data_IF_115973430334
#
_entry.id   IF_115973430334
#
_cell.length_a   1.000
_cell.length_b   1.000
_cell.length_c   1.000
_cell.angle_alpha   90.00
_cell.angle_beta   90.00
_cell.angle_gamma   90.00
#
_symmetry.space_group_name_H-M   'P 1'
#
loop_
_entity.id
_entity.type
_entity.pdbx_description
1 polymer ?
#
# COMPACT_ATOMS: atom_id res chain seq x y z
N UNK A 1 -92.57 -84.71 -138.81
CA UNK A 1 -93.50 -85.60 -139.59
C UNK A 1 -93.28 -85.98 -140.79
N UNK A 2 -92.63 -87.07 -141.05
CA UNK A 2 -92.65 -88.01 -142.22
C UNK A 2 -94.19 -87.74 -143.19
N UNK A 3 -94.35 -87.46 -144.22
CA UNK A 3 -95.72 -87.27 -144.82
C UNK A 3 -96.36 -89.06 -145.10
N UNK A 4 -96.55 -89.68 -144.09
CA UNK A 4 -97.07 -91.05 -144.33
C UNK A 4 -98.45 -91.09 -145.37
N UNK A 5 -99.58 -89.95 -145.18
CA UNK A 5 -100.60 -89.63 -145.88
C UNK A 5 -100.50 -89.26 -147.54
N UNK A 6 -98.99 -89.17 -148.01
CA UNK A 6 -98.47 -88.68 -148.98
C UNK A 6 -98.19 -90.36 -149.83
N UNK A 7 -97.30 -91.02 -148.95
CA UNK A 7 -97.09 -92.59 -148.93
C UNK A 7 -98.30 -93.60 -149.56
N UNK A 8 -99.34 -93.82 -148.28
CA UNK A 8 -100.31 -94.44 -148.10
C UNK A 8 -101.45 -94.03 -149.57
N UNK A 9 -101.08 -92.56 -149.95
CA UNK A 9 -102.31 -92.23 -151.00
C UNK A 9 -101.23 -93.09 -152.61
N UNK A 10 -99.77 -92.69 -152.83
CA UNK A 10 -99.44 -93.84 -153.71
C UNK A 10 -99.91 -95.14 -153.49
N UNK A 11 -99.60 -95.92 -152.19
CA UNK A 11 -100.14 -97.52 -152.44
C UNK A 11 -101.44 -97.42 -153.06
N UNK A 12 -102.22 -96.66 -152.82
CA UNK A 12 -103.52 -96.80 -153.15
C UNK A 12 -104.01 -96.68 -154.27
N UNK A 13 -103.23 -95.89 -155.15
CA UNK A 13 -103.37 -95.34 -156.77
C UNK A 13 -102.37 -96.53 -157.75
N UNK A 14 -101.67 -97.08 -157.32
CA UNK A 14 -100.71 -98.65 -157.80
C UNK A 14 -101.64 -99.41 -158.62
N UNK A 15 -101.06 -99.97 -159.77
CA UNK A 15 -101.59 -100.34 -160.72
C UNK A 15 -101.20 -101.73 -160.84
N UNK A 16 -99.84 -101.72 -160.40
CA UNK A 16 -98.76 -102.96 -160.09
C UNK A 16 -98.22 -103.02 -158.63
N UNK A 17 -97.84 -104.36 -158.50
CA UNK A 17 -97.19 -104.78 -157.16
C UNK A 17 -96.26 -104.23 -156.74
N UNK A 18 -95.01 -103.73 -157.48
CA UNK A 18 -94.20 -103.28 -157.35
C UNK A 18 -94.21 -101.63 -156.96
N UNK A 19 -94.83 -101.45 -157.31
CA UNK A 19 -95.40 -99.66 -156.82
C UNK A 19 -95.77 -99.35 -155.81
N UNK A 20 -96.53 -100.57 -155.33
CA UNK A 20 -97.42 -100.88 -153.92
C UNK A 20 -95.72 -100.96 -152.54
N UNK A 21 -94.96 -101.96 -153.28
CA UNK A 21 -93.99 -102.21 -152.51
C UNK A 21 -92.84 -100.74 -152.03
N UNK A 22 -92.12 -100.57 -153.44
CA UNK A 22 -92.02 -99.16 -153.55
C UNK A 22 -92.15 -98.15 -152.10
N UNK A 23 -93.60 -97.42 -152.54
CA UNK A 23 -94.41 -96.76 -151.86
C UNK A 23 -94.47 -97.37 -149.66
N UNK A 24 -94.14 -98.71 -150.21
CA UNK A 24 -94.30 -99.07 -148.23
C UNK A 24 -92.97 -98.83 -147.90
N UNK A 25 -91.86 -99.26 -148.82
CA UNK A 25 -90.33 -99.33 -148.46
C UNK A 25 -90.23 -97.51 -148.50
N UNK A 26 -90.73 -96.53 -149.03
CA UNK A 26 -90.48 -95.10 -148.77
C UNK A 26 -90.80 -94.74 -147.54
N UNK A 27 -92.49 -95.42 -147.43
CA UNK A 27 -93.04 -94.74 -146.09
C UNK A 27 -92.10 -95.12 -144.47
N UNK A 28 -91.29 -96.32 -144.73
CA UNK A 28 -91.05 -96.86 -143.58
C UNK A 28 -89.58 -96.07 -143.30
N UNK A 29 -88.79 -95.95 -144.77
CA UNK A 29 -87.52 -95.33 -144.36
C UNK A 29 -87.55 -93.41 -143.96
N UNK A 30 -88.67 -92.80 -144.18
CA UNK A 30 -89.37 -92.03 -143.84
C UNK A 30 -89.27 -91.71 -142.47
N UNK A 31 -90.48 -92.83 -141.87
CA UNK A 31 -91.02 -92.90 -140.20
C UNK A 31 -89.53 -93.33 -139.83
N UNK A 32 -88.82 -94.29 -139.94
CA UNK A 32 -87.15 -94.55 -139.64
C UNK A 32 -86.57 -93.71 -139.55
N UNK A 33 -86.03 -92.09 -140.16
CA UNK A 33 -85.85 -91.02 -141.09
C UNK A 33 -86.24 -90.14 -139.30
N UNK A 34 -87.70 -90.00 -139.38
CA UNK A 34 -88.15 -89.50 -138.21
C UNK A 34 -87.63 -90.05 -136.92
N UNK A 35 -87.93 -91.06 -136.93
CA UNK A 35 -87.34 -91.69 -135.35
C UNK A 35 -86.39 -91.22 -135.08
N UNK A 36 -85.26 -91.60 -136.09
CA UNK A 36 -83.76 -91.40 -135.57
C UNK A 36 -83.43 -89.56 -135.49
N UNK A 37 -84.69 -88.78 -136.20
CA UNK A 37 -84.31 -87.09 -135.78
C UNK A 37 -85.11 -86.88 -134.42
N UNK A 38 -85.87 -87.43 -133.94
CA UNK A 38 -86.71 -87.47 -132.77
C UNK A 38 -85.62 -88.02 -131.61
N UNK A 39 -85.31 -88.95 -131.92
CA UNK A 39 -83.74 -89.55 -130.71
C UNK A 39 -82.86 -88.46 -130.53
N UNK A 40 -82.24 -88.03 -132.05
CA UNK A 40 -81.41 -87.13 -132.13
C UNK A 40 -81.70 -85.92 -131.02
N UNK A 41 -82.97 -85.13 -131.46
CA UNK A 41 -83.08 -84.17 -130.78
C UNK A 41 -83.55 -84.17 -129.11
N UNK A 42 -84.18 -85.62 -128.91
CA UNK A 42 -84.03 -86.12 -127.22
C UNK A 42 -82.87 -86.23 -126.71
N UNK A 43 -81.78 -86.75 -127.30
CA UNK A 43 -80.17 -86.90 -126.97
C UNK A 43 -79.95 -85.13 -126.80
N UNK A 44 -79.96 -84.04 -128.04
CA UNK A 44 -79.58 -82.83 -128.16
C UNK A 44 -80.13 -81.96 -126.55
N UNK A 45 -81.65 -83.22 -126.41
CA UNK A 45 -82.31 -81.60 -125.04
C UNK A 45 -81.64 -82.55 -124.02
N UNK A 46 -81.35 -83.83 -123.72
CA UNK A 46 -80.51 -84.53 -122.86
C UNK A 46 -79.42 -83.92 -122.33
N UNK A 47 -78.44 -83.51 -123.45
CA UNK A 47 -76.81 -83.24 -123.49
C UNK A 47 -77.69 -81.48 -122.58
N UNK A 48 -77.99 -81.30 -123.23
CA UNK A 48 -78.48 -79.83 -123.35
C UNK A 48 -79.11 -79.39 -121.56
N UNK A 49 -80.13 -80.45 -121.42
CA UNK A 49 -80.42 -79.75 -119.56
C UNK A 49 -78.89 -80.72 -118.95
N UNK A 50 -77.93 -81.24 -118.83
CA UNK A 50 -77.16 -81.89 -118.39
C UNK A 50 -76.01 -80.91 -118.19
N UNK A 51 -75.77 -80.20 -119.71
CA UNK A 51 -75.09 -78.77 -119.94
C UNK A 51 -75.48 -77.84 -119.04
N UNK A 52 -77.08 -77.43 -118.94
CA UNK A 52 -77.13 -76.51 -118.35
C UNK A 52 -77.49 -76.71 -116.98
N UNK A 53 -77.60 -77.99 -116.72
CA UNK A 53 -77.45 -78.07 -114.28
C UNK A 53 -75.56 -77.97 -114.06
N UNK A 54 -75.09 -78.85 -115.05
CA UNK A 54 -73.45 -78.34 -114.79
C UNK A 54 -73.25 -77.21 -114.81
N UNK A 55 -73.73 -76.12 -115.86
CA UNK A 55 -73.25 -74.75 -115.56
C UNK A 55 -73.79 -74.09 -114.16
N UNK A 56 -74.96 -74.40 -113.98
CA UNK A 56 -75.77 -74.30 -112.63
C UNK A 56 -74.95 -74.32 -111.63
N UNK A 57 -74.77 -75.69 -111.39
CA UNK A 57 -73.38 -75.95 -110.21
C UNK A 57 -72.23 -75.59 -110.45
N UNK A 58 -71.43 -74.97 -111.34
CA UNK A 58 -70.28 -74.32 -111.74
C UNK A 58 -70.72 -73.06 -111.17
N UNK A 59 -71.67 -72.20 -111.06
CA UNK A 59 -72.11 -70.84 -110.86
C UNK A 59 -72.55 -70.92 -109.37
N UNK A 60 -72.92 -71.99 -108.86
CA UNK A 60 -73.32 -72.24 -107.42
C UNK A 60 -71.83 -72.18 -106.57
N UNK A 61 -70.74 -73.42 -107.74
CA UNK A 61 -69.72 -73.43 -106.56
C UNK A 61 -68.66 -72.27 -106.56
N UNK A 62 -68.62 -71.57 -107.89
CA UNK A 62 -68.52 -69.76 -107.70
C UNK A 62 -68.79 -68.89 -106.95
N UNK A 63 -70.18 -69.03 -106.80
CA UNK A 63 -70.88 -68.29 -105.92
C UNK A 63 -70.40 -68.21 -104.31
N UNK A 64 -70.42 -69.74 -103.83
CA UNK A 64 -70.14 -70.24 -102.49
C UNK A 64 -68.45 -70.01 -102.19
N UNK A 65 -67.46 -69.83 -103.20
CA UNK A 65 -65.90 -68.96 -103.33
C UNK A 65 -65.79 -68.05 -103.06
N UNK A 66 -66.67 -67.26 -103.69
CA UNK A 66 -66.71 -65.71 -103.43
C UNK A 66 -67.45 -65.05 -102.25
N UNK A 67 -68.19 -66.11 -101.70
CA UNK A 67 -68.89 -65.72 -100.44
C UNK A 67 -68.14 -66.05 -99.17
N UNK A 68 -66.68 -67.09 -99.62
CA UNK A 68 -65.54 -67.45 -98.52
C UNK A 68 -64.93 -66.65 -98.72
N UNK A 69 -64.43 -65.72 -99.87
CA UNK A 69 -63.60 -64.65 -99.93
C UNK A 69 -63.95 -63.41 -99.26
N UNK A 70 -65.47 -63.30 -99.63
CA UNK A 70 -65.93 -61.73 -98.64
C UNK A 70 -65.77 -62.07 -97.02
N UNK A 71 -65.82 -63.30 -96.55
CA UNK A 71 -66.01 -63.47 -95.36
C UNK A 71 -64.43 -63.58 -95.06
N UNK A 72 -63.64 -64.14 -95.45
CA UNK A 72 -61.94 -64.08 -95.32
C UNK A 72 -61.82 -62.39 -95.53
N UNK A 73 -62.26 -61.60 -96.19
CA UNK A 73 -61.74 -60.38 -96.52
C UNK A 73 -62.73 -59.22 -95.54
N UNK A 74 -64.01 -59.67 -95.11
CA UNK A 74 -64.26 -59.54 -93.30
C UNK A 74 -63.65 -59.42 -92.22
N UNK A 75 -62.96 -60.75 -91.95
CA UNK A 75 -62.10 -61.16 -91.26
C UNK A 75 -60.73 -60.36 -91.06
N UNK A 76 -59.94 -59.87 -92.54
CA UNK A 76 -58.81 -58.77 -92.44
C UNK A 76 -59.55 -57.89 -91.89
N UNK A 77 -60.36 -57.42 -92.52
CA UNK A 77 -61.14 -56.09 -91.98
C UNK A 77 -61.27 -55.40 -90.48
N UNK A 78 -61.88 -56.66 -89.73
CA UNK A 78 -61.89 -56.87 -88.69
C UNK A 78 -60.69 -56.68 -87.65
N UNK A 79 -59.97 -57.50 -87.75
CA UNK A 79 -58.31 -57.29 -87.96
C UNK A 79 -57.45 -56.27 -88.06
N UNK A 80 -57.77 -55.70 -88.99
CA UNK A 80 -57.01 -54.21 -89.29
C UNK A 80 -58.05 -52.88 -88.67
N UNK A 81 -58.99 -53.33 -88.09
CA UNK A 81 -59.63 -52.17 -87.41
C UNK A 81 -58.89 -52.75 -86.02
N UNK A 82 -58.66 -53.87 -85.46
CA UNK A 82 -58.47 -54.22 -83.91
C UNK A 82 -57.03 -53.39 -83.83
N UNK A 83 -56.05 -53.95 -85.00
CA UNK A 83 -55.04 -53.48 -85.03
C UNK A 83 -54.57 -52.17 -85.24
N UNK A 84 -55.60 -50.96 -85.56
CA UNK A 84 -55.76 -49.87 -85.71
C UNK A 84 -55.98 -49.40 -84.30
N UNK A 85 -56.66 -49.76 -83.34
CA UNK A 85 -57.39 -49.54 -82.28
C UNK A 85 -56.19 -49.15 -81.55
N UNK A 86 -55.67 -50.60 -81.42
CA UNK A 86 -54.31 -50.78 -80.60
C UNK A 86 -53.16 -50.02 -80.69
N UNK A 87 -52.93 -49.64 -82.25
CA UNK A 87 -52.13 -48.32 -82.72
C UNK A 87 -52.46 -46.82 -81.80
N UNK A 88 -53.90 -46.79 -81.76
CA UNK A 88 -54.30 -45.29 -81.41
C UNK A 88 -53.98 -45.27 -79.61
N UNK A 89 -54.36 -46.49 -78.81
CA UNK A 89 -53.80 -46.94 -77.36
C UNK A 89 -52.32 -46.49 -77.58
N UNK A 90 -51.71 -47.22 -78.21
CA UNK A 90 -50.34 -47.14 -77.97
C UNK A 90 -49.69 -45.75 -78.19
N UNK A 91 -50.18 -44.67 -79.16
CA UNK A 91 -49.92 -43.74 -79.30
C UNK A 91 -50.56 -42.63 -78.09
N UNK A 92 -51.50 -42.82 -78.06
CA UNK A 92 -52.24 -42.42 -76.59
C UNK A 92 -50.96 -42.29 -75.71
N UNK A 93 -50.54 -43.52 -75.14
CA UNK A 93 -49.62 -43.86 -73.94
C UNK A 93 -48.29 -43.19 -74.31
N UNK A 94 -47.72 -43.01 -75.37
CA UNK A 94 -46.65 -42.34 -76.20
C UNK A 94 -46.74 -40.97 -76.10
N UNK A 95 -48.03 -40.29 -76.09
CA UNK A 95 -47.92 -39.05 -75.81
C UNK A 95 -48.12 -38.67 -74.43
N UNK A 96 -48.67 -39.21 -73.56
CA UNK A 96 -48.66 -39.01 -71.78
C UNK A 96 -47.54 -39.57 -71.80
N UNK A 97 -46.61 -40.41 -71.73
CA UNK A 97 -44.90 -40.10 -72.01
C UNK A 97 -44.41 -39.14 -71.82
N UNK A 98 -44.55 -38.38 -73.25
CA UNK A 98 -43.93 -37.33 -73.85
C UNK A 98 -44.55 -36.11 -72.73
N UNK A 99 -45.47 -36.30 -72.36
CA UNK A 99 -45.88 -34.98 -71.55
C UNK A 99 -44.90 -35.24 -69.74
N UNK A 100 -45.37 -36.22 -69.37
CA UNK A 100 -44.30 -36.64 -68.18
C UNK A 100 -42.72 -36.34 -68.47
N UNK A 101 -42.30 -36.60 -69.69
CA UNK A 101 -40.91 -36.45 -70.15
C UNK A 101 -40.67 -34.91 -70.14
N UNK A 102 -41.52 -34.11 -70.49
CA UNK A 102 -41.78 -32.72 -70.37
C UNK A 102 -41.40 -31.99 -69.19
N UNK A 103 -42.42 -32.64 -68.49
CA UNK A 103 -42.45 -32.17 -66.85
C UNK A 103 -41.14 -32.46 -65.60
N UNK A 104 -41.12 -33.62 -66.33
CA UNK A 104 -39.49 -34.31 -65.76
C UNK A 104 -38.20 -32.46 -66.18
N UNK A 105 -38.35 -32.59 -67.42
CA UNK A 105 -37.73 -31.89 -68.17
C UNK A 105 -37.16 -30.24 -66.72
N UNK A 106 -38.60 -29.81 -67.04
CA UNK A 106 -39.09 -28.49 -66.45
C UNK A 106 -38.67 -28.72 -65.13
N UNK A 107 -38.58 -29.77 -64.39
CA UNK A 107 -37.89 -30.16 -62.73
C UNK A 107 -36.81 -29.82 -62.82
N UNK A 108 -36.22 -30.19 -63.62
CA UNK A 108 -35.48 -30.86 -64.03
C UNK A 108 -34.07 -28.96 -63.89
N UNK A 109 -35.01 -28.41 -65.23
CA UNK A 109 -34.68 -26.66 -65.04
C UNK A 109 -34.28 -26.07 -63.99
N UNK A 110 -35.33 -26.02 -63.27
CA UNK A 110 -35.43 -25.31 -61.96
C UNK A 110 -34.63 -25.94 -60.58
N UNK A 111 -34.23 -27.26 -60.86
CA UNK A 111 -33.22 -27.81 -60.02
C UNK A 111 -31.62 -27.12 -60.43
N UNK A 112 -31.37 -27.10 -61.56
CA UNK A 112 -30.31 -26.42 -61.95
C UNK A 112 -30.31 -24.94 -61.91
N UNK A 113 -31.46 -24.29 -61.94
CA UNK A 113 -31.54 -23.06 -61.71
C UNK A 113 -30.83 -22.46 -60.42
N UNK A 114 -31.63 -23.59 -59.55
CA UNK A 114 -31.76 -23.26 -57.71
C UNK A 114 -29.83 -23.94 -57.45
N UNK A 115 -29.54 -24.97 -58.31
CA UNK A 115 -28.35 -25.17 -57.80
C UNK A 115 -26.91 -23.92 -58.41
N UNK A 116 -27.25 -23.24 -59.42
CA UNK A 116 -26.57 -22.29 -59.57
C UNK A 116 -26.96 -21.07 -58.61
N UNK A 117 -28.30 -20.46 -58.55
CA UNK A 117 -28.17 -19.75 -57.20
C UNK A 117 -27.31 -19.78 -55.57
N UNK A 118 -27.27 -21.34 -55.39
CA UNK A 118 -26.68 -21.91 -54.17
C UNK A 118 -24.60 -21.81 -54.81
N UNK A 119 -24.67 -22.15 -56.26
CA UNK A 119 -23.11 -21.77 -56.37
C UNK A 119 -22.62 -20.48 -56.40
N UNK A 120 -23.43 -19.75 -56.45
CA UNK A 120 -23.67 -18.00 -56.74
C UNK A 120 -23.40 -17.44 -55.08
N UNK A 121 -24.12 -17.93 -54.01
CA UNK A 121 -24.33 -17.42 -53.07
C UNK A 121 -23.04 -18.33 -52.10
N UNK A 122 -22.22 -19.41 -52.66
CA UNK A 122 -21.21 -19.36 -51.92
C UNK A 122 -20.08 -19.14 -52.26
N UNK A 123 -19.95 -18.83 -53.27
CA UNK A 123 -19.26 -17.92 -54.19
C UNK A 123 -19.02 -16.27 -53.61
N UNK A 124 -20.16 -15.57 -53.44
CA UNK A 124 -19.95 -14.35 -52.37
C UNK A 124 -20.10 -14.56 -50.91
N UNK A 125 -20.18 -16.07 -50.11
CA UNK A 125 -19.69 -15.94 -48.52
C UNK A 125 -18.19 -16.22 -48.76
N UNK A 126 -17.35 -17.05 -49.66
CA UNK A 126 -15.94 -17.30 -50.12
C UNK A 126 -15.13 -16.05 -50.18
N UNK A 127 -15.79 -14.90 -50.79
CA UNK A 127 -15.21 -13.92 -50.92
C UNK A 127 -15.38 -12.55 -49.78
N UNK A 128 -16.90 -12.77 -49.23
CA UNK A 128 -16.78 -11.80 -48.12
C UNK A 128 -15.90 -12.44 -46.89
N UNK A 129 -15.14 -13.83 -46.72
CA UNK A 129 -14.41 -14.52 -45.73
C UNK A 129 -13.13 -14.20 -46.05
N UNK A 130 -12.57 -13.98 -47.28
CA UNK A 130 -11.64 -13.71 -47.96
C UNK A 130 -11.60 -12.31 -47.30
N UNK A 131 -12.20 -11.34 -47.51
CA UNK A 131 -11.89 -9.93 -47.01
C UNK A 131 -11.91 -9.72 -45.56
N UNK A 132 -12.66 -10.51 -44.50
CA UNK A 132 -12.36 -10.32 -43.36
C UNK A 132 -11.16 -11.13 -42.82
N UNK A 133 -10.93 -11.95 -43.58
CA UNK A 133 -9.48 -12.58 -43.34
C UNK A 133 -8.43 -11.11 -43.74
N UNK A 134 -8.49 -10.89 -44.42
CA UNK A 134 -7.19 -9.90 -44.91
C UNK A 134 -7.87 -8.58 -44.04
N UNK A 135 -8.78 -7.99 -43.84
CA UNK A 135 -8.81 -6.97 -42.53
C UNK A 135 -8.48 -7.69 -41.49
N UNK A 136 -8.93 -8.89 -40.79
CA UNK A 136 -8.29 -8.91 -39.25
C UNK A 136 -6.79 -9.25 -39.63
N UNK A 137 -5.66 -9.53 -40.66
CA UNK A 137 -4.14 -9.16 -40.91
C UNK A 137 -4.09 -8.51 -40.64
N UNK A 138 -4.73 -7.30 -41.34
CA UNK A 138 -4.50 -5.74 -41.49
C UNK A 138 -4.25 -5.14 -39.80
N UNK A 139 -5.49 -5.40 -38.69
CA UNK A 139 -5.74 -4.73 -38.05
C UNK A 139 -4.75 -5.51 -36.97
N UNK A 140 -4.13 -7.05 -37.19
CA UNK A 140 -3.53 -7.59 -36.36
C UNK A 140 -2.07 -6.87 -36.88
N UNK A 141 -1.28 -6.64 -37.96
CA UNK A 141 -0.39 -5.99 -38.08
C UNK A 141 0.02 -4.52 -37.59
N UNK A 142 -1.75 -3.41 -37.34
CA UNK A 142 -1.62 -2.67 -36.95
C UNK A 142 -1.54 -2.66 -35.16
N UNK A 143 -2.22 -3.94 -35.05
CA UNK A 143 -1.69 -3.89 -33.25
C UNK A 143 -0.53 -4.20 -33.03
N UNK A 144 0.51 -5.33 -34.28
CA UNK A 144 1.90 -4.97 -33.65
C UNK A 144 2.42 -3.66 -33.69
N UNK A 145 2.63 -2.56 -34.62
CA UNK A 145 3.51 -2.00 -34.69
C UNK A 145 2.68 -0.63 -33.22
N UNK A 146 1.91 -0.28 -32.89
CA UNK A 146 0.77 -0.33 -31.57
C UNK A 146 1.88 -0.07 -30.57
N UNK A 147 1.94 -1.86 -30.43
CA UNK A 147 2.66 -2.54 -29.42
C UNK A 147 4.30 -2.17 -29.50
N UNK A 148 4.58 -2.38 -30.41
CA UNK A 148 6.15 -1.49 -30.57
C UNK A 148 6.34 0.12 -30.19
N UNK A 149 5.13 0.66 -30.45
CA UNK A 149 5.53 1.90 -30.21
C UNK A 149 5.17 2.04 -28.76
N UNK A 150 4.39 1.67 -27.73
CA UNK A 150 4.43 1.17 -26.54
C UNK A 150 5.09 0.70 -25.62
N UNK A 151 6.32 -0.50 -26.56
CA UNK A 151 7.48 -0.47 -25.53
C UNK A 151 8.35 0.35 -25.76
N UNK A 152 8.80 1.17 -26.61
CA UNK A 152 10.01 1.76 -26.95
C UNK A 152 8.95 3.25 -25.75
N UNK A 153 7.85 4.01 -25.95
CA UNK A 153 7.32 4.75 -24.71
C UNK A 153 7.59 4.42 -23.63
N UNK A 154 7.57 3.30 -23.04
CA UNK A 154 8.15 2.21 -21.67
C UNK A 154 9.74 2.54 -21.79
N UNK A 155 10.37 2.16 -22.31
CA UNK A 155 11.51 2.08 -22.41
C UNK A 155 11.72 3.48 -21.84
N UNK A 156 11.69 4.44 -22.79
CA UNK A 156 11.97 6.16 -22.36
C UNK A 156 11.60 6.74 -21.51
N UNK A 157 10.18 6.36 -20.77
CA UNK A 157 9.64 6.75 -19.94
C UNK A 157 10.44 5.90 -18.64
N UNK A 158 10.95 4.54 -18.80
CA UNK A 158 12.07 4.06 -17.86
C UNK A 158 13.52 4.94 -17.77
N UNK A 159 13.69 5.31 -18.54
CA UNK A 159 14.94 6.16 -18.75
C UNK A 159 14.87 7.25 -18.07
N UNK A 160 13.21 8.14 -18.68
CA UNK A 160 13.43 9.32 -17.37
C UNK A 160 13.14 9.26 -16.18
N UNK A 161 12.47 8.36 -15.46
CA UNK A 161 12.13 7.92 -14.10
C UNK A 161 13.57 7.54 -13.56
N UNK A 162 14.97 6.55 -14.23
CA UNK A 162 16.09 6.91 -13.52
C UNK A 162 16.27 8.12 -13.80
N UNK A 163 16.54 9.35 -14.22
CA UNK A 163 17.08 10.06 -14.30
C UNK A 163 16.42 11.28 -13.60
N UNK A 164 15.26 11.00 -12.98
CA UNK A 164 14.45 11.75 -11.96
C UNK A 164 14.49 11.61 -10.82
N UNK A 165 15.38 9.81 -10.46
CA UNK A 165 15.54 9.24 -9.34
C UNK A 165 17.12 10.10 -9.11
N UNK A 166 18.00 10.10 -9.75
CA UNK A 166 19.33 10.40 -9.92
C UNK A 166 19.40 11.83 -9.32
N UNK A 167 18.78 13.09 -9.90
CA UNK A 167 18.40 14.00 -9.77
C UNK A 167 17.51 14.12 -8.05
N UNK A 168 17.21 13.83 -7.33
CA UNK A 168 15.93 14.15 -6.46
C UNK A 168 16.97 12.85 -5.33
N UNK A 169 18.36 12.32 -5.57
CA UNK A 169 19.22 11.93 -4.55
C UNK A 169 19.98 12.95 -4.57
N UNK A 170 20.50 14.08 -5.63
CA UNK A 170 21.45 14.88 -5.89
C UNK A 170 20.91 16.00 -4.60
N UNK A 171 19.44 16.06 -4.83
CA UNK A 171 18.81 17.37 -4.13
C UNK A 171 18.75 16.54 -2.39
N UNK A 172 18.27 15.55 -2.08
CA UNK A 172 18.44 15.53 -0.79
C UNK A 172 19.89 15.48 -0.17
N UNK A 173 21.11 14.91 -0.86
CA UNK A 173 22.57 14.82 -0.60
C UNK A 173 22.81 16.65 -0.44
N UNK A 174 22.28 17.48 -1.45
CA UNK A 174 22.52 19.49 -1.13
C UNK A 174 21.46 19.80 0.13
N UNK A 175 20.40 19.23 0.41
CA UNK A 175 19.74 19.62 1.53
C UNK A 175 20.38 19.09 2.84
N UNK A 176 21.08 17.85 3.23
CA UNK A 176 22.00 17.68 4.04
C UNK A 176 23.02 18.27 4.38
N UNK A 177 23.87 18.69 3.36
CA UNK A 177 24.87 19.78 3.53
C UNK A 177 24.70 20.63 3.86
N UNK A 178 23.38 21.47 3.37
CA UNK A 178 22.89 22.83 3.79
C UNK A 178 22.45 22.45 5.58
N UNK A 179 21.82 21.52 5.48
CA UNK A 179 21.24 20.93 7.10
C UNK A 179 22.92 21.09 8.20
N UNK A 180 23.76 20.45 7.70
CA UNK A 180 24.86 20.57 8.17
C UNK A 180 25.60 22.05 8.58
N UNK A 181 25.70 22.26 7.37
CA UNK A 181 26.13 23.86 7.14
C UNK A 181 25.52 24.72 8.15
N UNK A 182 24.28 24.80 8.37
CA UNK A 182 23.36 25.49 9.39
C UNK A 182 23.55 25.19 10.66
N UNK A 183 24.10 24.08 10.75
CA UNK A 183 24.06 23.39 12.11
C UNK A 183 25.50 23.84 12.47
N UNK A 184 26.56 24.29 11.65
CA UNK A 184 28.10 24.88 12.16
C UNK A 184 27.73 26.05 12.37
N UNK A 185 26.91 26.84 11.73
CA UNK A 185 26.65 27.68 12.04
C UNK A 185 25.91 28.51 12.93
N UNK A 186 25.11 27.58 14.19
CA UNK A 186 24.62 28.09 14.97
C UNK A 186 25.85 27.42 15.93
N UNK A 187 26.70 26.58 15.86
CA UNK A 187 27.60 26.43 17.04
C UNK A 187 28.24 27.39 16.82
N UNK A 188 28.90 28.19 16.11
CA UNK A 188 29.67 29.35 15.25
C UNK A 188 28.97 30.84 16.40
N UNK A 189 27.41 30.56 16.21
CA UNK A 189 26.87 31.70 16.71
C UNK A 189 26.56 31.73 18.53
N UNK A 190 26.73 30.20 18.83
CA UNK A 190 26.39 29.93 20.25
C UNK A 190 28.41 30.01 20.81
N UNK A 191 28.94 29.75 19.96
CA UNK A 191 30.48 30.40 20.43
C UNK A 191 31.17 31.15 20.55
N UNK A 192 30.40 32.64 19.95
CA UNK A 192 30.33 33.92 19.83
C UNK A 192 29.33 34.58 21.03
N UNK A 193 28.24 33.76 21.03
CA UNK A 193 27.73 34.65 22.30
C UNK A 193 28.12 34.42 23.85
N UNK A 194 28.92 32.79 23.70
CA UNK A 194 30.09 32.81 25.12
C UNK A 194 31.30 33.94 25.39
N UNK A 195 31.76 34.30 24.23
CA UNK A 195 32.88 34.98 24.06
C UNK A 195 32.25 36.47 24.88
N UNK A 196 30.98 37.19 23.55
CA UNK A 196 30.06 38.37 24.29
C UNK A 196 30.14 38.42 25.77
N UNK A 197 29.56 37.10 26.64
CA UNK A 197 29.05 36.68 27.73
C UNK A 197 30.80 37.24 28.36
N UNK A 198 31.71 35.99 28.27
CA UNK A 198 33.20 36.66 29.22
C UNK A 198 33.86 37.83 28.80
N UNK A 199 33.57 38.47 27.45
CA UNK A 199 34.04 39.90 27.40
C UNK A 199 33.13 41.00 28.50
N UNK A 200 31.71 40.68 28.72
CA UNK A 200 30.87 41.37 29.92
C UNK A 200 31.61 41.30 31.25
N UNK A 201 31.68 39.56 31.57
CA UNK A 201 32.44 39.81 32.84
C UNK A 201 33.31 40.06 32.95
N UNK A 202 34.43 40.42 32.03
CA UNK A 202 35.46 40.83 32.01
C UNK A 202 35.75 42.46 32.25
N UNK A 203 34.33 43.19 31.44
CA UNK A 203 34.09 44.54 31.86
C UNK A 203 33.68 45.04 33.24
N UNK A 204 32.80 44.03 33.74
CA UNK A 204 32.20 43.97 34.73
C UNK A 204 33.25 43.84 36.18
N UNK A 205 34.16 43.17 35.88
CA UNK A 205 35.46 43.25 36.55
C UNK A 205 36.24 44.36 36.83
N UNK A 206 36.89 44.70 35.45
CA UNK A 206 37.17 45.99 35.10
C UNK A 206 36.46 47.52 35.76
N UNK A 207 35.26 47.41 35.63
CA UNK A 207 34.31 48.39 36.88
C UNK A 207 34.51 48.35 37.85
N UNK A 208 34.25 46.76 38.15
CA UNK A 208 34.44 46.49 39.88
C UNK A 208 36.06 47.34 40.66
N UNK A 209 36.79 46.77 39.96
CA UNK A 209 38.36 47.12 40.18
C UNK A 209 38.36 48.88 40.37
N UNK A 210 37.75 49.54 39.30
CA UNK A 210 37.85 50.61 39.01
C UNK A 210 37.03 50.88 40.23
N UNK A 211 36.12 51.04 40.70
CA UNK A 211 35.27 51.19 41.68
C UNK A 211 35.80 50.89 43.51
N UNK A 212 37.17 49.87 43.58
CA UNK A 212 38.00 50.06 44.26
C UNK A 212 38.91 50.51 44.38
N UNK A 213 39.32 50.69 43.32
CA UNK A 213 40.74 51.73 43.40
C UNK A 213 40.06 53.04 43.37
N UNK A 214 38.96 53.73 43.00
CA UNK A 214 38.42 54.68 43.82
C UNK A 214 38.19 54.85 45.14
N UNK A 215 37.49 54.39 46.04
CA UNK A 215 37.20 53.91 47.51
C UNK A 215 38.67 54.31 48.11
N UNK A 216 39.58 53.08 47.21
CA UNK A 216 41.19 53.68 48.21
C UNK A 216 41.52 54.72 47.89
N UNK A 217 41.47 55.45 46.89
CA UNK A 217 41.95 56.84 46.62
C UNK A 217 41.15 57.99 47.47
N UNK A 218 39.95 57.39 47.93
CA UNK A 218 39.13 58.29 48.89
C UNK A 218 39.47 57.92 50.31
N UNK A 219 39.85 56.98 50.78
CA UNK A 219 40.32 56.50 51.55
C UNK A 219 41.81 57.27 52.01
N UNK A 220 42.90 56.83 50.92
CA UNK A 220 44.14 57.64 50.94
C UNK A 220 43.86 59.28 51.57
N UNK A 221 42.48 60.18 50.80
CA UNK A 221 42.61 61.45 50.54
C UNK A 221 42.03 61.67 51.59
N UNK A 222 41.40 61.16 53.22
CA UNK A 222 40.53 61.22 54.30
C UNK A 222 42.30 60.75 54.94
N UNK A 223 42.93 60.63 55.32
CA UNK A 223 44.24 59.90 55.80
C UNK A 223 44.99 60.79 55.65
N UNK A 224 45.17 61.70 54.52
CA UNK A 224 46.24 62.72 54.29
C UNK A 224 45.42 64.10 54.50
N UNK A 225 44.15 64.21 54.77
CA UNK A 225 43.47 65.25 55.67
C UNK A 225 43.36 65.47 57.20
N UNK A 226 43.34 64.28 57.43
CA UNK A 226 43.49 63.55 58.62
C UNK A 226 45.03 63.76 59.53
N UNK A 227 45.97 63.79 58.24
CA UNK A 227 47.53 64.01 58.30
C UNK A 227 47.74 65.41 58.96
N UNK A 228 46.59 66.44 57.88
CA UNK A 228 47.45 67.66 57.78
C UNK A 228 46.57 68.59 59.00
N UNK A 229 45.67 67.65 59.83
CA UNK A 229 44.80 67.98 60.56
C UNK A 229 45.69 68.34 61.97
N UNK A 230 46.68 66.79 62.28
CA UNK A 230 47.27 66.36 63.07
C UNK A 230 48.25 67.21 63.08
N UNK A 231 49.12 67.76 61.70
CA UNK A 231 49.95 68.72 61.97
C UNK A 231 50.33 69.78 62.36
N UNK A 232 48.32 70.11 62.21
CA UNK A 232 48.22 71.89 62.43
C UNK A 232 47.96 71.85 64.26
N UNK A 233 47.27 70.54 64.56
CA UNK A 233 47.38 70.37 66.24
C UNK A 233 48.40 70.28 67.02
N UNK A 234 49.82 69.78 65.93
CA UNK A 234 50.74 69.56 66.38
C UNK A 234 51.89 70.92 66.48
N UNK A 235 51.43 71.72 65.70
CA UNK A 235 52.19 73.18 65.91
C UNK A 235 51.17 73.89 66.54
N UNK A 236 50.14 73.81 66.72
CA UNK A 236 49.58 74.64 68.02
C UNK A 236 50.10 73.90 69.24
N UNK A 237 50.03 73.01 69.45
CA UNK A 237 50.47 72.30 70.24
C UNK A 237 52.17 73.01 70.89
N UNK A 238 53.13 73.00 70.20
CA UNK A 238 54.61 73.70 69.82
C UNK A 238 54.30 75.30 70.23
N UNK A 239 53.40 75.77 69.72
CA UNK A 239 53.24 77.47 70.01
C UNK A 239 53.10 77.37 71.28
N UNK A 240 51.60 76.71 71.75
CA UNK A 240 51.25 76.20 73.54
C UNK A 240 52.34 76.19 74.51
N UNK A 241 53.32 75.49 73.85
CA UNK A 241 54.68 74.85 74.69
C UNK A 241 55.51 75.36 75.05
N UNK A 242 55.92 76.41 73.61
CA UNK A 242 56.30 78.10 73.76
C UNK A 242 56.07 78.97 74.43
N UNK A 243 54.66 79.03 74.96
CA UNK A 243 54.55 79.86 75.76
C UNK A 243 54.29 79.30 77.02
N UNK A 244 54.05 77.96 77.18
CA UNK A 244 54.32 77.09 78.81
C UNK A 244 55.86 77.08 79.08
N UNK A 245 56.67 77.27 78.34
CA UNK A 245 58.17 77.85 78.60
C UNK A 245 58.40 79.18 78.90
N UNK A 246 57.59 79.76 78.17
CA UNK A 246 58.10 81.38 78.64
C UNK A 246 57.54 81.57 80.27
N UNK A 247 56.22 80.97 80.23
CA UNK A 247 55.37 81.62 81.71
C UNK A 247 56.38 80.46 82.66
N UNK A 248 56.65 79.02 82.79
CA UNK A 248 57.26 78.28 82.94
C UNK A 248 59.12 79.19 83.77
N UNK A 249 59.32 79.59 82.55
CA UNK A 249 60.76 80.83 82.81
C UNK A 249 60.28 81.84 83.43
N UNK A 250 59.00 82.49 83.79
CA UNK A 250 58.48 83.61 84.47
C UNK A 250 58.36 82.69 85.80
N UNK A 251 57.69 81.98 86.47
CA UNK A 251 57.62 81.22 87.46
C UNK A 251 58.50 80.53 88.09
N UNK A 252 59.99 80.36 87.23
CA UNK A 252 61.17 79.94 87.92
C UNK A 252 62.25 81.28 88.21
N UNK A 253 61.88 82.06 87.76
CA UNK A 253 62.40 83.70 87.64
C UNK A 253 61.98 83.79 89.49
N UNK A 254 60.56 83.89 89.07
CA UNK A 254 59.89 84.44 90.78
C UNK A 254 59.86 83.44 91.93
N UNK A 255 60.30 81.85 91.48
CA UNK A 255 60.97 80.93 92.75
C UNK A 255 61.87 80.91 92.75
N UNK A 256 62.84 81.26 91.71
CA UNK A 256 64.03 82.05 92.12
C UNK A 256 64.28 83.22 93.35
N UNK A 257 63.46 83.54 93.23
CA UNK A 257 63.22 85.01 94.21
C UNK A 257 62.86 84.62 95.50
N UNK A 258 61.71 83.66 95.11
CA UNK A 258 61.05 82.93 96.77
C UNK A 258 62.22 81.81 97.27
N UNK A 259 63.07 81.23 96.29
CA UNK A 259 63.81 80.53 97.17
C UNK A 259 65.05 81.01 97.75
N UNK A 260 65.85 81.83 97.54
CA UNK A 260 66.53 82.86 98.14
C UNK A 260 66.12 83.29 99.78
N UNK A 261 64.69 83.52 99.81
CA UNK A 261 64.32 83.51 101.26
C UNK A 261 64.21 82.41 102.26
N UNK A 262 64.26 81.03 101.22
CA UNK A 262 64.15 79.93 102.43
C UNK A 262 65.04 79.27 102.66
N UNK A 263 66.65 79.69 101.55
CA UNK A 263 67.88 78.78 101.61
C UNK A 263 68.61 79.34 102.51
N UNK A 264 69.08 77.67 103.42
CA UNK A 264 69.65 77.29 104.82
C UNK A 264 68.43 77.20 105.88
N UNK A 265 67.03 77.16 105.59
CA UNK A 265 66.19 76.74 106.03
C UNK A 265 65.26 75.82 106.33
N UNK A 266 65.35 74.48 106.28
CA UNK A 266 64.30 73.73 106.22
C UNK A 266 63.89 73.08 107.04
N UNK A 267 62.59 72.29 106.65
CA UNK A 267 61.55 71.78 107.24
C UNK A 267 61.99 71.29 108.46
N UNK A 268 61.53 71.06 109.46
CA UNK A 268 62.15 70.18 110.57
C UNK A 268 60.88 69.67 110.92
N UNK A 269 61.11 68.25 111.12
CA UNK A 269 59.86 67.38 112.51
C UNK A 269 60.77 68.03 113.76
N UNK A 270 59.61 68.05 114.33
CA UNK A 270 59.68 68.88 115.82
C UNK A 270 57.76 68.35 116.18
N UNK A 271 58.15 67.58 117.49
CA UNK A 271 56.70 67.32 117.90
C UNK A 271 56.43 66.77 117.17
N UNK A 272 56.13 65.22 116.32
CA UNK A 272 55.05 64.80 115.45
C UNK A 272 54.37 65.25 114.23
N UNK A 273 54.91 66.65 113.97
CA UNK A 273 54.28 67.44 112.96
C UNK A 273 55.83 68.07 112.20
N UNK A 274 55.27 68.44 110.75
CA UNK A 274 56.51 69.49 110.17
C UNK A 274 56.21 70.54 110.51
N UNK A 275 57.48 71.43 110.74
CA UNK A 275 57.74 72.51 111.39
C UNK A 275 57.95 73.15 109.96
N UNK A 276 57.63 74.58 109.58
CA UNK A 276 58.00 74.79 108.14
C UNK A 276 58.45 76.59 108.40
N UNK A 277 59.26 76.89 107.70
CA UNK A 277 60.05 78.37 107.82
C UNK A 277 58.83 79.02 106.98
N UNK A 278 58.62 80.42 107.63
CA UNK A 278 57.55 81.32 106.89
C UNK A 278 58.59 82.45 106.27
N UNK A 279 58.84 82.78 105.24
CA UNK A 279 58.89 83.95 104.91
C UNK A 279 58.47 85.33 104.70
N UNK A 280 57.33 85.43 104.62
CA UNK A 280 56.79 86.80 105.37
C UNK A 280 57.37 87.66 106.75
N UNK A 281 57.01 85.84 107.90
CA UNK A 281 57.20 86.41 108.65
C UNK A 281 58.66 86.59 109.55
N UNK A 282 59.67 85.40 108.82
CA UNK A 282 60.81 85.31 109.48
C UNK A 282 61.10 84.72 110.52
N UNK A 283 60.35 83.35 110.64
CA UNK A 283 60.46 82.70 111.84
C UNK A 283 59.42 81.09 111.55
N UNK A 284 59.57 80.20 112.30
CA UNK A 284 59.24 79.08 112.10
C UNK A 284 57.83 78.52 112.63
N UNK A 285 56.77 78.26 111.77
CA UNK A 285 55.58 77.86 112.42
C UNK A 285 55.39 76.52 112.65
N UNK A 286 54.83 75.93 113.56
CA UNK A 286 53.72 74.36 113.21
C UNK A 286 52.92 73.97 112.00
N UNK A 287 53.32 73.26 111.23
CA UNK A 287 52.07 72.70 110.20
C UNK A 287 51.19 71.82 110.20
N UNK A 288 51.31 70.68 111.52
CA UNK A 288 50.35 69.57 111.83
C UNK A 288 50.00 68.81 110.65
N UNK A 289 50.70 68.36 110.20
CA UNK A 289 51.09 67.10 108.96
C UNK A 289 51.66 65.74 109.10
N UNK A 290 50.97 64.98 109.08
CA UNK A 290 50.96 63.40 109.15
C UNK A 290 51.59 62.67 108.17
N UNK A 291 52.20 62.14 108.08
CA UNK A 291 53.13 61.33 106.92
C UNK A 291 53.06 59.95 106.38
N UNK A 292 51.96 59.13 105.65
CA UNK A 292 52.03 57.55 104.88
C UNK A 292 50.46 57.28 104.18
N UNK A 293 50.35 56.98 102.87
CA UNK A 293 49.94 55.67 102.01
C UNK A 293 49.49 55.67 100.53
N UNK A 294 48.93 54.06 99.94
CA UNK A 294 48.44 53.51 98.73
C UNK A 294 47.65 52.44 98.35
N UNK A 295 47.01 52.25 97.00
CA UNK A 295 46.23 50.61 96.65
C UNK A 295 45.90 49.65 95.45
N UNK A 296 44.65 49.00 94.89
CA UNK A 296 44.68 47.30 94.34
C UNK A 296 44.46 47.37 93.06
N UNK A 297 44.07 46.46 92.28
CA UNK A 297 44.29 45.48 91.11
C UNK A 297 42.81 43.98 90.36
N UNK A 298 42.83 43.50 88.98
CA UNK A 298 41.58 42.27 88.36
C UNK A 298 41.49 40.89 87.63
N UNK A 299 40.88 40.61 86.73
CA UNK A 299 40.75 39.27 86.66
C UNK A 299 40.12 38.33 85.34
N UNK A 300 40.36 37.05 84.63
CA UNK A 300 40.40 36.29 83.46
C UNK A 300 39.49 34.77 82.87
N UNK A 301 39.62 34.64 81.84
CA UNK A 301 38.95 33.03 81.29
C UNK A 301 40.36 31.66 81.59
N UNK A 302 39.87 30.53 81.94
CA UNK A 302 40.65 29.70 82.53
C UNK A 302 40.77 27.93 81.42
N UNK A 303 39.51 27.63 81.38
CA UNK A 303 39.42 26.63 80.34
C UNK A 303 37.73 26.16 79.78
N UNK A 304 37.70 24.95 78.60
CA UNK A 304 36.19 24.76 78.28
C UNK A 304 36.30 23.40 77.91
N UNK A 305 35.37 22.45 78.57
CA UNK A 305 35.23 21.40 78.82
C UNK A 305 33.78 20.09 77.88
N UNK A 306 33.75 19.03 77.57
CA UNK A 306 32.52 18.26 77.35
C UNK A 306 32.16 18.39 78.75
N UNK A 307 30.73 18.26 79.55
CA UNK A 307 30.25 18.03 80.20
C UNK A 307 28.58 16.90 79.94
N UNK A 308 28.49 16.56 78.67
CA UNK A 308 27.12 15.85 78.68
C UNK A 308 26.94 15.47 77.06
N UNK A 309 27.19 14.32 76.17
CA UNK A 309 27.32 13.37 75.15
C UNK A 309 28.21 12.56 74.98
N UNK A 310 28.56 11.76 73.68
CA UNK A 310 28.93 10.65 73.43
C UNK A 310 29.56 11.05 72.23
N UNK A 311 29.49 11.74 71.13
CA UNK A 311 29.64 11.88 70.23
C UNK A 311 28.21 11.05 68.70
N UNK A 312 27.21 10.34 69.58
CA UNK A 312 26.85 9.33 68.81
C UNK A 312 25.98 10.20 67.69
N UNK A 313 25.77 9.56 66.84
CA UNK A 313 25.04 9.96 65.23
C UNK A 313 23.48 10.19 66.04
N UNK A 314 23.14 11.08 65.43
CA UNK A 314 21.50 11.53 65.89
C UNK A 314 21.62 12.28 67.14
N UNK A 315 22.78 12.57 68.41
CA UNK A 315 22.40 13.16 68.94
C UNK A 315 23.33 14.90 69.23
N UNK A 316 22.81 15.41 70.90
CA UNK A 316 23.57 16.39 71.03
C UNK A 316 24.82 16.66 71.74
N UNK A 317 25.88 17.27 72.05
CA UNK A 317 26.68 16.94 73.26
C UNK A 317 26.57 18.69 73.64
N UNK A 318 26.86 18.73 74.79
CA UNK A 318 27.54 20.00 75.22
C UNK A 318 28.52 20.46 76.42
N UNK A 319 29.22 21.20 75.90
CA UNK A 319 30.54 21.91 76.92
C UNK A 319 30.02 22.98 78.08
N UNK A 320 31.15 23.01 78.89
CA UNK A 320 31.35 24.10 79.75
C UNK A 320 32.24 24.66 79.90
N UNK A 321 32.63 25.94 80.13
CA UNK A 321 33.27 27.28 80.07
C UNK A 321 33.29 27.65 81.34
N UNK A 322 34.79 27.93 81.97
CA UNK A 322 35.54 28.18 83.30
C UNK A 322 36.38 29.37 83.25
N UNK A 323 36.04 30.38 84.28
CA UNK A 323 36.58 31.47 84.33
C UNK A 323 37.70 31.32 85.34
N UNK A 324 39.02 32.50 85.85
CA UNK A 324 39.80 32.63 86.34
C UNK A 324 39.31 32.99 87.93
N UNK A 325 38.38 33.71 87.76
CA UNK A 325 37.34 34.39 88.66
C UNK A 325 36.68 33.35 89.45
N UNK A 326 36.45 31.81 89.12
CA UNK A 326 35.51 31.17 89.20
C UNK A 326 34.67 30.59 88.47
N UNK A 327 33.62 31.59 87.63
CA UNK A 327 32.78 31.75 87.14
C UNK A 327 32.89 30.89 86.09
N UNK A 328 31.30 30.53 85.38
CA UNK A 328 31.49 29.73 84.36
C UNK A 328 30.17 29.27 83.18
N UNK A 329 30.22 29.02 82.20
CA UNK A 329 28.67 28.86 81.03
C UNK A 329 29.02 27.91 80.19
N UNK A 330 27.67 27.41 79.58
CA UNK A 330 27.31 26.21 78.50
C UNK A 330 27.32 26.95 77.54
N UNK A 331 27.56 25.59 76.60
CA UNK A 331 27.44 25.44 74.79
C UNK A 331 27.07 24.42 74.18
N UNK A 332 26.01 24.23 73.32
CA UNK A 332 25.68 22.81 72.95
C UNK A 332 25.64 22.53 71.64
N UNK A 333 26.03 21.21 70.80
CA UNK A 333 26.45 20.94 69.15
C UNK A 333 25.35 19.58 68.87
N UNK A 334 24.90 19.61 68.02
CA UNK A 334 24.60 18.65 67.60
C UNK A 334 24.94 17.42 66.32
N UNK A 335 24.84 16.25 65.94
CA UNK A 335 25.87 14.93 65.33
C UNK A 335 24.64 14.71 64.58
N UNK A 336 24.68 15.04 63.12
CA UNK A 336 23.85 14.29 62.56
C UNK A 336 23.74 12.84 62.54
N UNK A 337 22.40 12.51 61.64
CA UNK A 337 21.55 11.07 62.01
C UNK A 337 22.29 9.93 61.64
N UNK A 338 23.22 9.77 60.49
CA UNK A 338 24.37 8.50 60.18
C UNK A 338 25.77 8.55 60.75
N UNK A 339 26.34 9.62 61.22
CA UNK A 339 27.30 9.84 61.25
C UNK A 339 28.23 9.62 60.14
N UNK A 340 28.01 9.98 58.80
CA UNK A 340 28.81 10.36 57.73
C UNK A 340 27.75 10.87 56.81
N UNK A 341 28.65 12.47 56.24
CA UNK A 341 28.11 13.35 55.82
C UNK A 341 27.37 13.34 54.54
N UNK A 342 25.96 13.98 54.12
CA UNK A 342 24.73 13.47 53.42
C UNK A 342 25.82 13.66 52.06
N UNK A 343 25.33 12.97 50.77
CA UNK A 343 25.40 12.59 49.69
C UNK A 343 25.18 11.69 48.62
N UNK A 344 24.45 10.74 49.10
CA UNK A 344 24.71 9.23 47.99
C UNK A 344 23.52 8.83 47.71
N UNK A 345 22.68 8.59 46.35
CA UNK A 345 21.89 8.15 46.18
C UNK A 345 22.25 6.64 45.86
N UNK A 346 21.43 5.45 46.56
CA UNK A 346 21.52 4.22 46.43
C UNK A 346 21.46 3.24 45.49
N UNK A 347 21.42 2.93 44.12
CA UNK A 347 20.86 2.23 43.14
C UNK A 347 21.58 0.92 42.55
N UNK A 348 21.29 0.19 42.20
CA UNK A 348 20.84 -1.29 41.48
C UNK A 348 21.10 -1.08 39.94
N UNK A 349 21.66 -1.85 39.45
CA UNK A 349 21.67 -2.03 37.93
C UNK A 349 21.36 -3.26 37.54
N UNK A 350 20.60 -4.13 36.83
CA UNK A 350 20.26 -5.15 36.54
C UNK A 350 19.73 -5.60 34.84
N UNK A 351 19.62 -6.56 34.27
CA UNK A 351 19.59 -6.52 33.06
C UNK A 351 18.10 -7.90 33.34
N UNK A 352 17.20 -7.44 32.56
CA UNK A 352 16.00 -8.45 32.14
C UNK A 352 16.07 -8.79 30.68
N UNK A 353 15.05 -10.39 30.22
CA UNK A 353 15.38 -10.19 28.67
C UNK A 353 13.71 -10.53 28.64
N UNK A 354 13.46 -9.73 27.94
CA UNK A 354 12.22 -9.65 27.20
C UNK A 354 11.79 -11.12 26.08
N UNK A 355 11.12 -11.94 26.35
CA UNK A 355 10.85 -12.85 25.95
C UNK A 355 10.58 -12.81 24.24
N UNK A 356 10.52 -13.66 22.67
CA UNK A 356 10.48 -13.10 21.50
C UNK A 356 8.55 -13.61 21.98
N UNK A 357 8.97 -14.90 22.57
CA UNK A 357 7.42 -14.89 22.90
C UNK A 357 6.71 -14.98 24.09
N UNK A 358 4.92 -15.13 23.78
CA UNK A 358 4.44 -14.82 24.74
C UNK A 358 3.79 -13.09 24.66
N UNK A 359 3.82 -12.61 23.75
CA UNK A 359 3.29 -11.16 23.28
C UNK A 359 1.65 -12.03 23.22
N UNK A 360 1.00 -11.20 23.29
CA UNK A 360 -0.88 -11.27 23.34
C UNK A 360 -1.47 -9.73 22.95
N UNK A 361 -1.99 -9.62 22.11
CA UNK A 361 -2.57 -7.97 21.86
C UNK A 361 -1.23 -7.33 21.60
N UNK A 362 0.01 -7.19 21.46
CA UNK A 362 1.15 -5.99 21.36
C UNK A 362 1.72 -5.95 23.30
N UNK A 363 1.29 -7.01 24.10
CA UNK A 363 1.69 -6.70 25.54
C UNK A 363 2.23 -8.05 25.65
N UNK A 364 3.64 -7.85 26.79
CA UNK A 364 4.11 -8.38 27.47
C UNK A 364 4.35 -8.70 28.88
N UNK A 365 4.19 -9.44 29.69
CA UNK A 365 4.55 -9.66 31.33
C UNK A 365 5.64 -10.41 31.71
N UNK A 366 6.57 -9.98 32.24
CA UNK A 366 8.16 -10.50 32.80
C UNK A 366 8.04 -10.40 33.85
N UNK A 367 8.51 -11.66 34.74
CA UNK A 367 8.58 -11.90 36.34
C UNK A 367 9.64 -11.37 37.01
N UNK A 368 10.33 -11.10 37.82
CA UNK A 368 11.20 -10.81 38.61
C UNK A 368 11.51 -9.90 39.76
N UNK A 369 12.12 -10.88 40.66
CA UNK A 369 12.27 -10.91 42.16
C UNK A 369 12.50 -8.97 42.20
N UNK A 370 13.52 -8.53 41.40
CA UNK A 370 14.03 -7.54 42.03
C UNK A 370 13.29 -5.92 41.35
N UNK A 371 12.15 -6.14 40.90
CA UNK A 371 11.07 -5.12 40.41
C UNK A 371 10.52 -5.03 41.88
N UNK A 372 10.18 -3.68 42.02
CA UNK A 372 9.33 -2.85 43.30
C UNK A 372 8.53 -2.19 43.03
N UNK A 373 7.29 -2.23 43.02
CA UNK A 373 6.15 -1.28 43.35
C UNK A 373 5.94 -0.21 44.43
N UNK A 374 7.45 0.13 44.62
CA UNK A 374 7.05 1.21 45.90
C UNK A 374 7.48 2.44 45.29
N UNK A 375 6.31 3.87 46.00
CA UNK A 375 6.82 5.02 45.84
C UNK A 375 8.45 5.86 45.43
N UNK A 376 9.12 4.88 46.19
CA UNK A 376 10.27 5.00 46.62
C UNK A 376 11.34 4.95 45.45
N UNK A 377 10.76 4.23 44.69
CA UNK A 377 11.74 3.81 43.82
C UNK A 377 11.57 3.87 42.20
N UNK A 378 12.52 4.41 40.91
CA UNK A 378 12.39 4.53 40.04
C UNK A 378 13.07 3.99 38.77
N UNK A 379 12.74 3.68 38.18
CA UNK A 379 13.43 2.73 36.75
C UNK A 379 13.53 3.44 35.69
N UNK A 380 15.39 3.33 35.25
CA UNK A 380 15.43 3.65 33.95
C UNK A 380 15.82 2.46 33.03
N UNK A 381 15.02 2.46 32.16
CA UNK A 381 15.13 1.26 31.24
C UNK A 381 16.06 1.68 29.90
N UNK A 382 16.67 0.80 29.35
CA UNK A 382 17.23 0.67 28.18
C UNK A 382 17.29 -0.07 27.62
N UNK A 383 17.95 -0.58 25.94
CA UNK A 383 17.79 -1.83 25.11
C UNK A 383 19.31 -2.49 25.34
N UNK A 384 19.88 -3.27 24.95
CA UNK A 384 21.65 -3.74 25.44
C UNK A 384 21.53 -3.14 23.57
N UNK A 385 22.84 -2.89 23.10
CA UNK A 385 23.10 -2.44 22.07
C UNK A 385 23.12 -3.99 20.65
N UNK A 386 23.17 -5.01 21.34
CA UNK A 386 23.48 -6.06 20.22
C UNK A 386 21.28 -6.41 20.08
N UNK A 387 20.24 -5.27 20.51
CA UNK A 387 19.13 -5.64 19.98
C UNK A 387 18.06 -4.79 19.96
N UNK A 388 19.21 -3.49 20.35
CA UNK A 388 18.62 -1.67 20.09
C UNK A 388 17.58 -1.23 18.82
N UNK A 389 18.10 -1.88 17.91
CA UNK A 389 17.26 -1.68 16.40
C UNK A 389 15.82 -2.42 16.67
N UNK A 390 16.23 -3.45 16.95
CA UNK A 390 15.04 -4.01 17.05
C UNK A 390 13.93 -3.84 17.82
N UNK A 391 14.50 -3.35 19.42
CA UNK A 391 13.36 -2.83 20.06
C UNK A 391 12.58 -1.14 19.92
N UNK A 392 13.52 -0.05 18.84
CA UNK A 392 13.13 0.64 18.80
C UNK A 392 11.96 0.24 17.35
N UNK A 393 12.25 -0.10 16.76
CA UNK A 393 11.41 -0.60 15.45
C UNK A 393 10.14 -1.52 15.83
N UNK A 394 9.80 -2.08 16.91
CA UNK A 394 8.84 -2.60 17.57
C UNK A 394 8.41 -1.95 18.69
N UNK A 395 9.00 -0.42 18.96
CA UNK A 395 8.28 0.21 19.63
C UNK A 395 8.27 -0.04 20.95
N UNK A 396 8.58 -0.78 21.82
CA UNK A 396 8.83 -1.42 22.96
C UNK A 396 8.92 0.00 23.94
N UNK A 397 8.03 -0.36 24.72
CA UNK A 397 7.53 0.88 25.90
C UNK A 397 7.22 0.34 27.03
N UNK A 398 7.85 0.21 28.04
CA UNK A 398 7.53 -0.14 29.49
C UNK A 398 6.51 0.72 30.14
N UNK A 399 5.68 -0.15 30.91
CA UNK A 399 4.49 0.36 31.97
C UNK A 399 4.91 0.60 33.12
N UNK A 400 4.27 1.48 34.28
CA UNK A 400 4.45 1.61 35.12
C UNK A 400 4.39 0.19 35.90
N UNK A 401 5.65 -0.27 36.90
CA UNK A 401 5.65 -1.60 37.78
C UNK A 401 4.39 -0.94 39.14
N UNK A 402 2.95 -1.64 38.82
CA UNK A 402 2.01 -1.23 40.11
C UNK A 402 2.17 -2.77 40.66
N UNK A 403 2.59 -3.69 40.54
CA UNK A 403 2.99 -4.66 41.16
C UNK A 403 4.10 -4.87 41.44
N UNK A 404 4.49 -5.42 42.66
CA UNK A 404 6.30 -6.57 43.06
C UNK A 404 6.51 -7.54 42.08
N UNK A 405 6.87 -7.65 41.62
CA UNK A 405 7.51 -8.90 41.00
C UNK A 405 7.72 -8.67 39.34
N UNK A 406 6.66 -7.50 38.95
CA UNK A 406 6.26 -7.65 37.42
C UNK A 406 6.11 -6.14 36.93
N UNK A 407 6.69 -6.40 35.21
CA UNK A 407 7.31 -5.23 34.60
C UNK A 407 6.29 -5.71 33.40
N UNK A 408 4.98 -4.66 32.42
CA UNK A 408 4.06 -4.75 31.43
C UNK A 408 5.01 -3.89 30.58
N UNK A 409 5.39 -4.08 29.69
CA UNK A 409 5.62 -3.81 28.41
C UNK A 409 4.50 -4.07 27.27
N UNK A 410 4.81 -2.81 25.78
CA UNK A 410 3.73 -3.07 24.97
C UNK A 410 4.44 -2.60 23.74
N UNK A 411 3.73 -3.12 22.76
CA UNK A 411 5.01 -2.96 21.43
C UNK A 411 3.54 -2.53 20.43
N UNK A 412 4.33 -1.91 19.36
CA UNK A 412 3.46 -1.88 17.83
C UNK A 412 3.38 -2.98 17.24
N UNK A 413 4.79 -4.03 17.15
CA UNK A 413 4.85 -5.13 16.92
C UNK A 413 5.85 -6.13 17.47
N UNK A 414 5.60 -7.10 17.40
CA UNK A 414 5.73 -8.35 18.36
C UNK A 414 7.02 -8.48 17.50
N UNK A 415 8.34 -8.29 18.76
CA UNK A 415 10.08 -9.36 18.32
C UNK A 415 10.05 -10.14 17.86
N UNK A 416 10.62 -9.87 16.90
CA UNK A 416 11.14 -11.57 15.99
C UNK A 416 12.53 -12.06 17.27
N UNK A 417 13.16 -11.85 18.01
CA UNK A 417 14.04 -12.08 18.98
C UNK A 417 13.85 -11.71 20.05
N UNK A 418 14.85 -12.70 21.09
CA UNK A 418 14.83 -11.83 22.51
C UNK A 418 15.32 -10.59 22.97
N UNK A 419 15.18 -9.63 23.43
CA UNK A 419 15.48 -8.64 23.60
C UNK A 419 15.73 -8.50 24.97
N UNK A 420 17.60 -7.83 25.36
CA UNK A 420 17.79 -7.70 26.56
C UNK A 420 17.80 -6.07 27.00
N UNK A 421 17.52 -6.25 27.88
CA UNK A 421 16.96 -4.52 28.56
C UNK A 421 17.74 -4.40 29.60
N UNK A 422 18.75 -3.19 30.04
CA UNK A 422 19.63 -2.84 31.10
C UNK A 422 18.31 -1.95 31.78
N UNK A 423 18.10 -2.19 33.07
CA UNK A 423 17.40 -1.38 34.11
C UNK A 423 18.23 -0.71 35.08
N UNK A 424 18.17 0.46 35.67
CA UNK A 424 18.73 1.67 36.95
C UNK A 424 17.56 1.22 37.69
N UNK A 425 17.98 0.62 38.74
CA UNK A 425 16.68 0.95 40.41
C UNK A 425 17.39 2.12 40.76
N UNK A 426 16.75 3.54 41.24
CA UNK A 426 17.10 4.29 42.31
C UNK A 426 15.96 4.16 43.40
N UNK A 427 16.57 4.38 44.66
CA UNK A 427 16.44 4.56 45.78
C UNK A 427 16.19 6.03 46.13
N UNK A 428 15.09 6.56 45.96
CA UNK A 428 14.78 8.23 46.44
C UNK A 428 14.99 8.22 48.11
N UNK A 429 15.70 9.52 48.95
CA UNK A 429 15.23 9.79 49.78
C UNK A 429 13.81 9.92 50.38
N UNK A 430 13.25 9.59 51.15
CA UNK A 430 12.19 9.63 51.17
C UNK A 430 11.79 11.22 52.06
N UNK A 431 12.58 11.94 51.37
CA UNK A 431 12.59 13.67 51.45
C UNK A 431 11.18 14.35 50.27
N UNK A 432 10.00 13.57 50.73
CA UNK A 432 8.62 14.00 49.92
C UNK A 432 7.30 12.83 50.86
N UNK A 433 7.52 11.98 51.64
CA UNK A 433 6.74 11.35 52.15
C UNK A 433 6.35 11.75 53.34
N UNK A 434 4.77 12.56 53.01
CA UNK A 434 3.94 13.39 54.13
C UNK A 434 4.64 12.85 55.54
N UNK A 435 4.86 13.33 56.81
CA UNK A 435 5.08 13.69 58.15
C UNK A 435 3.38 14.14 57.98
#
# INVERSE_FOLDING_TARGET
MADISSFLKKILEAIYGEEVRGSIHDALAAMNKESSSAMEFAATAKDSAAASAEKAKNEADTAGQKAAEALDSAGKAAQSETNAKASETAAEGYADLAVDAAERAGTSEENAKASEQTALQQAREAEESKNAAALSEAEAKAAEERAKEVRNQVETLGAQATADAAAAQEARTATEAARDAAKVSETNAKASETKAEDAKAGAEAAKEAALSAQESAEEDALTAAQSKEDAEAARTAAEQAKTDALDSAAEAAGSAAKAEQYSGKPPKPQNGTWWIWDAETGAYYDSQISCELQGPIGVGIQDIRLTKGDHSPGTTDIYTVHMTDGSTYTISVYNGLNGTGAGDVLGISFDLVIPAEGWSEGSVTIADERLLALGTHKYFLSADEACKEEFLDCNVQPKNITTSGFLTLTCDTEPAADLTVNLIRLELSGNGAIQ
#
